data_IF_931319900079
#
_entry.id   IF_931319900079
#
_cell.length_a   1.000
_cell.length_b   1.000
_cell.length_c   1.000
_cell.angle_alpha   90.00
_cell.angle_beta   90.00
_cell.angle_gamma   90.00
#
_symmetry.space_group_name_H-M   'P 1'
#
loop_
_entity.id
_entity.type
_entity.pdbx_description
1 polymer ?
#
# COMPACT_ATOMS: atom_id res chain seq x y z
N UNK A 1 -7.91 28.90 3.88
CA UNK A 1 -7.41 27.28 3.24
C UNK A 1 -9.15 26.78 3.55
N UNK A 2 -9.31 26.30 2.51
CA UNK A 2 -10.47 25.63 2.04
C UNK A 2 -10.35 24.33 3.10
N UNK A 3 -11.60 23.91 3.47
CA UNK A 3 -11.58 22.72 4.90
C UNK A 3 -12.28 21.71 4.19
N UNK A 4 -11.35 20.50 4.37
CA UNK A 4 -11.98 19.35 3.73
C UNK A 4 -12.12 18.12 5.17
N UNK A 5 -12.96 17.09 5.03
CA UNK A 5 -12.75 16.08 5.67
C UNK A 5 -11.61 15.01 5.34
N UNK A 6 -11.84 14.74 4.21
CA UNK A 6 -10.92 13.65 3.82
C UNK A 6 -10.38 14.53 2.22
N UNK A 7 -8.84 14.00 2.36
CA UNK A 7 -7.86 14.49 1.12
C UNK A 7 -7.75 12.95 0.06
N UNK A 8 -8.18 12.80 -0.84
CA UNK A 8 -8.09 11.42 -1.76
C UNK A 8 -6.70 11.87 -2.70
N UNK A 9 -5.79 11.18 -2.50
CA UNK A 9 -4.60 11.01 -3.48
C UNK A 9 -4.49 9.88 -4.00
N UNK A 10 -4.52 10.36 -5.80
CA UNK A 10 -4.92 8.96 -6.58
C UNK A 10 -3.58 9.39 -7.42
N UNK A 11 -2.76 8.64 -8.11
CA UNK A 11 -1.35 8.77 -8.85
C UNK A 11 -1.86 7.56 -10.08
N UNK A 12 -1.70 8.60 -11.10
CA UNK A 12 -2.01 7.70 -12.61
C UNK A 12 -0.84 8.01 -13.33
N UNK A 13 -0.56 6.47 -14.15
CA UNK A 13 0.28 6.67 -14.65
C UNK A 13 0.38 5.35 -16.35
N UNK A 14 -0.13 5.91 -17.19
CA UNK A 14 -0.07 5.31 -18.63
C UNK A 14 -1.53 3.90 -18.38
N UNK A 15 -2.71 4.26 -18.02
CA UNK A 15 -3.57 3.65 -17.09
C UNK A 15 -4.27 3.12 -18.58
N UNK A 16 -4.05 3.70 -19.86
CA UNK A 16 -5.37 3.74 -20.72
C UNK A 16 -5.76 2.11 -20.84
N UNK A 17 -4.77 1.31 -20.71
CA UNK A 17 -5.56 0.08 -20.66
C UNK A 17 -6.22 -0.41 -20.04
N UNK A 18 -6.75 0.16 -18.77
CA UNK A 18 -7.65 -0.10 -17.79
C UNK A 18 -8.65 1.58 -17.65
N UNK A 19 -8.11 2.23 -18.10
CA UNK A 19 -9.09 3.71 -18.04
C UNK A 19 -10.70 3.78 -17.32
N UNK A 20 -11.53 2.86 -18.01
CA UNK A 20 -12.95 1.88 -17.83
C UNK A 20 -12.60 1.92 -16.39
N UNK A 21 -11.61 1.64 -15.52
CA UNK A 21 -11.73 1.03 -13.74
C UNK A 21 -11.13 2.47 -13.64
N UNK A 22 -10.36 3.07 -13.61
CA UNK A 22 -10.16 4.77 -13.32
C UNK A 22 -11.35 5.27 -13.44
N UNK A 23 -12.46 5.45 -14.32
CA UNK A 23 -13.42 5.89 -14.89
C UNK A 23 -14.48 5.43 -13.40
N UNK A 24 -14.59 4.24 -13.20
CA UNK A 24 -15.41 4.21 -11.75
C UNK A 24 -14.80 4.75 -10.45
N UNK A 25 -13.59 4.17 -10.21
CA UNK A 25 -13.02 5.40 -9.18
C UNK A 25 -13.31 6.77 -9.00
N UNK A 26 -13.28 7.43 -10.38
CA UNK A 26 -13.71 8.36 -9.71
C UNK A 26 -15.05 9.03 -9.93
N UNK A 27 -15.87 8.06 -10.65
CA UNK A 27 -17.74 8.05 -10.05
C UNK A 27 -17.51 7.53 -8.46
N UNK A 28 -17.13 6.35 -7.69
CA UNK A 28 -16.99 6.27 -6.72
C UNK A 28 -16.65 7.18 -5.61
N UNK A 29 -15.45 8.08 -6.46
CA UNK A 29 -14.81 9.40 -5.56
C UNK A 29 -15.91 10.73 -5.45
N UNK A 30 -16.52 10.97 -6.71
CA UNK A 30 -17.59 11.89 -6.45
C UNK A 30 -18.71 11.40 -5.64
N UNK A 31 -19.15 10.54 -5.71
CA UNK A 31 -20.28 9.54 -4.77
C UNK A 31 -19.92 9.82 -3.26
N UNK A 32 -18.76 9.84 -2.97
CA UNK A 32 -17.98 9.69 -1.64
C UNK A 32 -18.15 10.97 -0.99
N UNK A 33 -18.15 12.12 -1.97
CA UNK A 33 -18.55 13.30 -1.30
C UNK A 33 -19.59 13.51 -0.44
N UNK A 34 -20.63 12.69 -0.90
CA UNK A 34 -21.84 12.37 -0.02
C UNK A 34 -21.92 12.12 1.39
N UNK A 35 -20.90 11.69 2.05
CA UNK A 35 -20.51 10.96 3.24
C UNK A 35 -19.70 11.70 4.20
N UNK A 36 -18.64 12.25 2.78
CA UNK A 36 -17.65 13.12 3.95
C UNK A 36 -17.40 14.52 2.66
N UNK A 37 -16.37 15.27 3.28
CA UNK A 37 -16.53 16.61 2.53
C UNK A 37 -15.60 16.61 2.45
N UNK A 38 -14.68 15.64 0.79
CA UNK A 38 -13.33 15.14 0.34
C UNK A 38 -13.18 15.93 -0.81
N UNK A 39 -11.99 16.12 -0.67
CA UNK A 39 -10.84 16.56 -2.07
C UNK A 39 -10.39 15.69 -2.59
N UNK A 40 -10.58 15.39 -3.83
CA UNK A 40 -9.64 14.69 -4.73
C UNK A 40 -8.41 15.35 -5.34
N UNK A 41 -7.26 15.17 -5.27
CA UNK A 41 -6.21 15.54 -5.94
C UNK A 41 -5.27 14.23 -6.53
N UNK A 42 -5.84 14.43 -8.03
CA UNK A 42 -5.37 13.27 -9.06
C UNK A 42 -4.36 13.64 -9.71
N UNK A 43 -3.46 12.87 -9.41
CA UNK A 43 -2.00 13.44 -10.33
C UNK A 43 -1.31 12.36 -11.15
N UNK A 44 -1.08 13.12 -12.02
CA UNK A 44 -0.79 12.29 -13.21
C UNK A 44 1.25 11.90 -13.13
N UNK A 45 1.73 10.96 -13.12
CA UNK A 45 3.05 10.64 -13.06
C UNK A 45 3.73 10.91 -14.28
N UNK A 46 3.31 12.13 -14.73
CA UNK A 46 3.55 12.27 -16.58
C UNK A 46 3.40 11.32 -18.24
N UNK A 47 2.03 10.61 -17.79
CA UNK A 47 1.13 9.45 -19.23
C UNK A 47 1.55 10.48 -20.29
N UNK A 48 1.77 9.50 -20.95
CA UNK A 48 1.93 9.98 -22.67
C UNK A 48 0.32 9.30 -23.35
N UNK A 49 -0.31 8.42 -22.63
CA UNK A 49 -0.97 7.74 -23.62
C UNK A 49 -3.25 8.47 -23.62
N UNK A 50 -3.26 9.44 -22.84
CA UNK A 50 -3.79 10.39 -23.36
C UNK A 50 -5.32 9.69 -21.90
N UNK A 51 -4.96 9.09 -21.07
CA UNK A 51 -5.83 8.31 -19.63
C UNK A 51 -5.58 9.40 -18.68
N UNK A 52 -4.80 9.92 -18.64
CA UNK A 52 -5.27 11.30 -17.05
C UNK A 52 -6.13 12.10 -17.73
N UNK A 53 -6.08 12.54 -19.19
CA UNK A 53 -6.73 13.86 -19.66
C UNK A 53 -8.75 13.13 -19.13
N UNK A 54 -8.97 12.19 -19.90
CA UNK A 54 -9.82 11.39 -19.80
C UNK A 54 -10.17 10.64 -18.63
N UNK A 55 -9.37 10.47 -17.76
CA UNK A 55 -9.92 10.37 -16.57
C UNK A 55 -10.23 11.61 -15.30
N UNK A 56 -9.57 12.73 -15.76
CA UNK A 56 -9.74 13.77 -14.81
C UNK A 56 -11.23 14.93 -15.37
N UNK A 57 -11.32 14.55 -17.08
CA UNK A 57 -12.90 15.12 -17.56
C UNK A 57 -13.86 14.33 -16.32
N UNK A 58 -13.62 12.98 -16.52
CA UNK A 58 -14.70 12.24 -15.99
C UNK A 58 -15.12 12.76 -15.02
N UNK A 59 -13.81 12.88 -13.92
CA UNK A 59 -14.20 13.23 -12.54
C UNK A 59 -14.85 14.24 -12.05
N UNK A 60 -14.67 15.37 -13.03
CA UNK A 60 -15.44 16.70 -13.03
C UNK A 60 -16.79 16.53 -13.55
N UNK A 61 -17.40 16.05 -14.14
CA UNK A 61 -18.27 15.32 -14.86
C UNK A 61 -19.20 14.84 -13.77
N UNK A 62 -18.40 13.17 -13.23
CA UNK A 62 -19.36 12.95 -12.14
C UNK A 62 -19.41 13.70 -10.88
N UNK A 63 -19.13 15.01 -11.08
CA UNK A 63 -19.72 15.74 -9.57
C UNK A 63 -18.54 15.62 -8.64
N UNK A 64 -17.30 15.37 -8.73
CA UNK A 64 -16.16 14.91 -8.15
C UNK A 64 -15.14 16.41 -7.85
N UNK A 65 -15.29 17.11 -6.60
CA UNK A 65 -14.25 18.45 -6.19
C UNK A 65 -13.20 17.69 -6.43
N UNK A 66 -12.26 17.53 -8.05
CA UNK A 66 -11.31 17.42 -8.17
C UNK A 66 -9.77 18.29 -8.67
N UNK A 67 -9.10 18.43 -8.11
CA UNK A 67 -7.74 19.33 -8.58
C UNK A 67 -6.72 18.03 -9.30
N UNK A 68 -7.07 18.05 -10.77
CA UNK A 68 -5.54 17.32 -11.99
C UNK A 68 -4.62 18.05 -12.08
N UNK A 69 -3.26 17.48 -11.81
CA UNK A 69 -2.05 18.13 -11.72
C UNK A 69 -1.27 16.65 -12.83
N UNK A 70 -0.04 17.79 -13.85
CA UNK A 70 0.46 16.61 -14.24
C UNK A 70 1.49 16.93 -13.74
N UNK A 71 2.63 16.08 -13.56
CA UNK A 71 3.69 16.28 -13.40
C UNK A 71 4.89 15.99 -14.55
N UNK A 72 6.13 16.41 -14.62
CA UNK A 72 7.04 17.19 -15.66
C UNK A 72 7.37 15.84 -16.08
N UNK A 73 7.90 14.65 -15.06
CA UNK A 73 8.57 13.70 -15.72
C UNK A 73 7.82 12.25 -15.08
N UNK A 74 8.08 10.84 -14.81
CA UNK A 74 7.79 10.23 -13.93
C UNK A 74 8.99 10.17 -12.79
N UNK A 75 8.04 10.29 -11.64
CA UNK A 75 9.11 10.73 -10.69
C UNK A 75 9.40 8.71 -9.42
N UNK A 76 8.28 8.06 -10.05
CA UNK A 76 7.87 6.58 -9.54
C UNK A 76 6.87 7.10 -8.14
N UNK A 77 6.22 6.06 -7.81
CA UNK A 77 4.75 6.00 -7.04
C UNK A 77 5.29 6.94 -5.71
N UNK A 78 6.13 6.57 -4.94
CA UNK A 78 6.41 7.05 -3.45
C UNK A 78 6.61 8.84 -3.97
N UNK A 79 7.51 9.55 -4.43
CA UNK A 79 7.45 10.48 -5.04
C UNK A 79 6.60 11.52 -5.62
N UNK A 80 6.05 10.76 -6.40
CA UNK A 80 4.43 11.43 -6.71
C UNK A 80 3.65 11.65 -5.64
N UNK A 81 3.38 10.61 -4.93
CA UNK A 81 2.64 11.07 -3.63
C UNK A 81 3.26 11.86 -2.78
N UNK A 82 4.42 11.70 -2.25
CA UNK A 82 5.13 13.07 -1.51
C UNK A 82 5.00 14.19 -1.86
N UNK A 83 4.52 14.56 -3.10
CA UNK A 83 4.68 16.03 -4.14
C UNK A 83 3.29 16.38 -3.61
N UNK A 84 2.43 15.53 -4.44
CA UNK A 84 0.87 15.90 -3.68
C UNK A 84 0.57 15.88 -2.39
N UNK A 85 1.10 15.33 -1.52
CA UNK A 85 1.07 14.97 -0.28
C UNK A 85 1.35 17.25 0.40
N UNK A 86 2.64 17.58 -0.38
CA UNK A 86 3.17 18.94 0.38
C UNK A 86 2.13 19.61 -0.77
N UNK A 87 1.79 19.59 -1.86
CA UNK A 87 1.19 20.16 -2.68
C UNK A 87 -0.36 20.60 -2.41
N UNK A 88 -1.00 19.61 -1.68
CA UNK A 88 -2.29 19.73 -0.83
C UNK A 88 -1.63 20.55 0.34
N UNK A 89 -1.29 20.52 1.21
CA UNK A 89 -1.04 20.91 2.58
C UNK A 89 -0.79 22.13 2.68
N UNK A 90 -0.03 22.49 1.59
CA UNK A 90 -0.21 24.34 1.54
C UNK A 90 -1.17 24.81 0.69
N UNK A 91 -2.27 24.16 0.24
CA UNK A 91 -3.51 24.76 -0.45
C UNK A 91 -4.67 24.39 0.40
N UNK A 92 -4.73 23.28 1.58
CA UNK A 92 -6.10 23.25 1.73
C UNK A 92 -5.55 22.54 3.40
N UNK A 93 -6.55 22.09 4.19
CA UNK A 93 -6.61 21.90 5.49
C UNK A 93 -7.52 20.54 5.48
N UNK A 94 -6.76 19.58 6.14
CA UNK A 94 -7.83 18.09 6.12
C UNK A 94 -7.32 17.39 6.84
N UNK A 95 -8.59 16.48 7.41
CA UNK A 95 -8.91 15.66 9.03
C UNK A 95 -7.93 14.50 8.15
N UNK A 96 -8.66 13.94 7.09
CA UNK A 96 -8.01 12.18 6.98
C UNK A 96 -7.05 12.59 5.39
N UNK A 97 -6.49 11.33 5.72
CA UNK A 97 -6.08 11.04 3.73
C UNK A 97 -6.32 10.26 3.73
N UNK A 98 -6.68 9.87 2.28
CA UNK A 98 -7.11 8.75 1.52
C UNK A 98 -5.77 8.36 0.71
N UNK A 99 -4.93 7.15 0.58
CA UNK A 99 -4.46 6.56 -0.51
C UNK A 99 -5.11 5.99 -1.30
N UNK A 100 -5.56 6.17 -2.38
CA UNK A 100 -5.89 5.01 -3.22
C UNK A 100 -5.17 4.48 -4.71
N UNK A 101 -5.11 3.47 -5.34
CA UNK A 101 -4.60 3.13 -6.23
C UNK A 101 -5.46 3.56 -7.57
N UNK A 102 -4.94 3.88 -8.81
CA UNK A 102 -5.80 4.12 -10.13
C UNK A 102 -6.64 3.13 -10.21
N UNK A 103 -6.70 1.25 -9.97
CA UNK A 103 -6.94 0.21 -10.68
C UNK A 103 -7.87 -0.42 -9.10
N UNK A 104 -8.41 0.34 -9.17
CA UNK A 104 -9.72 0.26 -7.70
C UNK A 104 -11.34 0.39 -8.18
N UNK A 105 -11.83 -0.42 -7.73
CA UNK A 105 -13.38 0.20 -7.74
C UNK A 105 -13.88 -0.17 -5.94
N UNK A 106 -13.97 1.66 -5.61
CA UNK A 106 -14.51 1.74 -4.18
C UNK A 106 -16.03 1.48 -4.34
N UNK A 107 -16.12 1.35 -2.66
CA UNK A 107 -17.54 1.06 -2.19
C UNK A 107 -17.65 1.89 -1.26
N UNK A 108 -18.16 3.62 -1.72
CA UNK A 108 -17.92 4.81 -1.36
C UNK A 108 -18.51 5.15 0.43
N UNK A 109 -19.99 4.46 0.65
CA UNK A 109 -20.20 4.49 1.86
C UNK A 109 -19.86 3.73 3.06
N UNK A 110 -19.12 2.79 2.33
CA UNK A 110 -17.99 1.51 3.36
C UNK A 110 -16.97 2.25 3.62
N UNK A 111 -16.32 2.71 2.42
CA UNK A 111 -15.00 3.57 2.43
C UNK A 111 -15.22 5.02 3.58
N UNK A 112 -16.35 5.49 3.88
CA UNK A 112 -16.69 6.69 4.48
C UNK A 112 -16.48 6.17 6.10
N UNK A 113 -17.48 4.94 5.99
CA UNK A 113 -17.40 4.37 7.71
C UNK A 113 -15.82 4.18 8.49
N UNK A 114 -15.06 3.79 7.68
CA UNK A 114 -13.51 3.78 8.14
C UNK A 114 -13.24 4.86 8.75
N UNK A 115 -13.76 5.95 8.30
CA UNK A 115 -12.81 7.95 9.36
C UNK A 115 -13.45 7.35 10.34
N UNK A 116 -14.72 6.83 11.24
CA UNK A 116 -15.02 6.95 12.50
C UNK A 116 -13.74 5.73 13.68
N UNK A 117 -12.98 5.59 12.64
CA UNK A 117 -12.21 4.43 13.53
C UNK A 117 -10.61 4.93 13.82
N UNK A 118 -10.46 6.12 12.79
CA UNK A 118 -9.08 7.35 12.95
C UNK A 118 -9.58 7.83 14.40
N UNK A 119 -10.98 7.98 14.64
CA UNK A 119 -10.95 8.75 15.91
C UNK A 119 -10.64 7.91 17.24
N UNK A 120 -10.76 6.82 17.20
CA UNK A 120 -10.30 5.79 18.64
C UNK A 120 -8.67 5.48 18.68
N UNK A 121 -8.66 6.74 19.95
CA UNK A 121 -7.42 6.74 20.46
C UNK A 121 -6.52 7.06 19.42
N UNK A 122 -5.04 6.41 19.62
CA UNK A 122 -4.03 6.41 18.74
C UNK A 122 -4.26 5.72 17.60
N UNK A 123 -5.50 5.39 17.04
CA UNK A 123 -5.30 4.85 15.50
C UNK A 123 -5.11 5.83 14.43
N UNK A 124 -3.73 5.70 13.82
CA UNK A 124 -3.25 6.84 12.60
C UNK A 124 -3.40 5.96 11.01
N UNK A 125 -4.23 4.84 11.16
CA UNK A 125 -4.56 4.46 10.08
C UNK A 125 -5.66 3.16 10.07
N UNK A 126 -6.58 3.10 9.02
CA UNK A 126 -7.20 2.06 8.90
C UNK A 126 -7.62 1.55 7.22
N UNK A 127 -8.06 0.27 7.27
CA UNK A 127 -8.15 -0.62 6.26
C UNK A 127 -9.30 -1.32 6.37
N UNK A 128 -10.01 -1.39 5.51
CA UNK A 128 -11.30 -2.02 5.17
C UNK A 128 -10.44 -3.26 4.56
N UNK A 129 -11.39 -4.80 3.87
CA UNK A 129 -10.95 -5.61 3.23
C UNK A 129 -11.39 -5.19 1.96
N UNK A 130 -10.28 -5.52 1.04
CA UNK A 130 -9.89 -5.41 -0.29
C UNK A 130 -10.70 -6.55 -0.99
N UNK A 131 -11.06 -6.82 -1.93
CA UNK A 131 -11.67 -8.22 -2.51
C UNK A 131 -10.63 -8.07 -4.44
N UNK A 132 -10.58 -9.56 -4.78
CA UNK A 132 -10.11 -8.93 -5.99
C UNK A 132 -11.08 -8.99 -7.21
N UNK A 133 -10.84 -8.24 -7.69
CA UNK A 133 -12.07 -7.30 -8.78
C UNK A 133 -12.15 -9.46 -10.06
N UNK A 134 -10.83 -9.91 -10.19
CA UNK A 134 -10.73 -10.64 -11.25
C UNK A 134 -12.31 -12.33 -10.78
N UNK A 135 -12.32 -12.24 -9.54
CA UNK A 135 -13.14 -13.22 -8.37
C UNK A 135 -13.58 -12.57 -7.28
N UNK A 136 -14.50 -11.96 -7.29
CA UNK A 136 -14.94 -11.24 -6.21
C UNK A 136 -15.41 -11.62 -4.70
N UNK A 137 -15.65 -13.19 -4.70
CA UNK A 137 -15.78 -13.56 -3.37
C UNK A 137 -14.75 -14.11 -2.90
N UNK A 138 -13.36 -13.56 -3.19
CA UNK A 138 -12.17 -13.83 -2.50
C UNK A 138 -11.36 -12.29 -2.50
N UNK A 139 -10.84 -12.50 -1.20
CA UNK A 139 -9.94 -11.30 -0.72
C UNK A 139 -8.77 -11.33 -1.42
N UNK A 140 -8.17 -10.18 -1.70
CA UNK A 140 -6.93 -9.41 -2.42
C UNK A 140 -6.26 -9.22 -1.21
N UNK A 141 -6.81 -8.01 0.08
CA UNK A 141 -5.93 -7.41 0.97
C UNK A 141 -6.97 -7.33 2.05
N UNK A 142 -6.45 -7.62 3.69
CA UNK A 142 -7.12 -7.03 4.80
C UNK A 142 -5.74 -6.40 5.64
N UNK A 143 -4.63 -6.22 4.89
CA UNK A 143 -3.54 -5.66 5.52
C UNK A 143 -2.53 -6.92 5.60
N UNK A 144 -1.35 -5.92 6.03
CA UNK A 144 -0.06 -7.34 6.38
C UNK A 144 0.24 -7.63 7.20
N UNK A 145 0.91 -8.57 7.83
CA UNK A 145 1.40 -9.00 8.96
C UNK A 145 2.98 -9.26 9.17
N UNK A 146 4.11 -9.13 9.85
CA UNK A 146 5.48 -9.51 9.47
C UNK A 146 5.77 -10.20 10.75
N UNK A 147 6.38 -11.09 10.90
CA UNK A 147 7.29 -12.38 11.84
C UNK A 147 8.35 -11.70 12.06
N UNK A 148 9.09 -12.74 13.31
CA UNK A 148 9.84 -11.34 14.01
C UNK A 148 11.63 -11.31 13.45
N UNK A 149 11.42 -12.40 11.85
CA UNK A 149 12.53 -12.19 10.66
C UNK A 149 12.36 -11.13 10.19
N UNK A 150 10.85 -9.99 10.24
CA UNK A 150 10.25 -9.22 9.39
C UNK A 150 10.22 -9.92 8.04
N UNK A 151 9.45 -10.71 7.62
CA UNK A 151 9.10 -11.54 6.50
C UNK A 151 7.45 -11.11 6.43
N UNK A 152 6.93 -10.49 5.41
CA UNK A 152 5.41 -10.06 5.21
C UNK A 152 4.93 -11.29 5.15
N UNK A 153 3.62 -10.81 5.38
CA UNK A 153 2.56 -11.92 5.10
C UNK A 153 1.14 -11.29 4.72
N UNK A 154 0.11 -11.63 3.73
CA UNK A 154 -0.56 -11.03 3.55
C UNK A 154 -1.64 -11.98 4.02
N UNK A 155 -2.60 -11.10 5.55
CA UNK A 155 -3.92 -11.86 5.98
C UNK A 155 -4.85 -12.04 4.85
N UNK A 156 -5.58 -12.88 5.50
CA UNK A 156 -6.84 -13.65 4.38
C UNK A 156 -6.56 -13.47 3.12
N UNK A 157 -5.35 -13.19 2.16
CA UNK A 157 -5.49 -13.11 1.17
C UNK A 157 -5.81 -14.35 0.27
N UNK A 158 -6.79 -14.19 -0.34
CA UNK A 158 -7.09 -15.94 -1.72
C UNK A 158 -8.07 -16.75 -0.87
N UNK A 159 -8.53 -15.83 0.61
CA UNK A 159 -9.55 -16.47 1.33
C UNK A 159 -11.14 -15.64 1.32
N UNK A 160 -12.44 -16.74 1.13
CA UNK A 160 -13.76 -15.56 1.23
C UNK A 160 -13.93 -14.28 2.41
N UNK A 161 -14.53 -13.66 2.24
CA UNK A 161 -14.83 -12.42 2.99
C UNK A 161 -15.13 -12.72 4.95
N UNK A 162 -15.86 -14.35 5.28
CA UNK A 162 -15.95 -14.47 6.51
C UNK A 162 -14.65 -14.63 7.17
N UNK A 163 -13.29 -14.65 6.01
CA UNK A 163 -11.88 -15.00 7.23
C UNK A 163 -11.97 -13.53 7.49
N UNK A 164 -12.61 -12.67 7.37
CA UNK A 164 -12.01 -11.24 7.14
C UNK A 164 -12.43 -10.55 9.16
N UNK A 165 -11.43 -10.39 10.03
CA UNK A 165 -11.79 -9.45 11.37
C UNK A 165 -10.91 -8.70 11.43
N UNK A 166 -11.99 -7.82 12.43
CA UNK A 166 -11.21 -6.91 13.13
C UNK A 166 -9.73 -6.86 13.92
N UNK A 167 -8.69 -6.49 13.21
CA UNK A 167 -7.43 -6.81 14.03
C UNK A 167 -6.58 -5.52 13.80
N UNK A 168 -5.00 -5.65 14.36
CA UNK A 168 -3.98 -4.78 14.47
C UNK A 168 -2.65 -5.10 13.37
N UNK A 169 -3.11 -4.94 12.06
CA UNK A 169 -1.73 -5.17 11.42
C UNK A 169 -0.75 -4.64 11.64
N UNK A 170 0.28 -5.16 10.95
CA UNK A 170 1.59 -4.52 10.97
C UNK A 170 2.02 -3.17 9.86
N UNK A 171 1.13 -3.14 8.96
CA UNK A 171 0.65 -2.69 7.98
C UNK A 171 -0.42 -2.67 7.02
N UNK A 172 -0.64 -1.25 6.55
CA UNK A 172 -1.69 -1.33 5.12
C UNK A 172 -1.56 -1.66 4.28
N UNK A 173 -2.35 -1.82 3.27
CA UNK A 173 -2.18 -1.70 1.94
C UNK A 173 -2.13 -0.73 1.62
N UNK A 174 -0.76 -0.46 0.26
CA UNK A 174 -0.65 0.52 -0.01
C UNK A 174 -2.13 1.12 -1.27
N UNK A 175 -2.61 -0.02 -1.90
CA UNK A 175 -3.84 0.00 -2.96
C UNK A 175 -5.42 0.57 -2.03
N UNK A 176 -5.40 0.88 -0.93
CA UNK A 176 -6.82 1.63 -0.52
C UNK A 176 -6.69 1.66 0.82
N UNK A 177 -5.99 2.83 1.76
CA UNK A 177 -5.78 2.94 3.47
C UNK A 177 -6.26 4.77 3.59
N UNK A 178 -7.06 4.29 4.54
CA UNK A 178 -7.28 5.77 5.45
C UNK A 178 -6.23 5.88 6.43
N UNK A 179 -5.79 7.26 6.50
CA UNK A 179 -4.58 7.78 7.59
C UNK A 179 -5.51 9.16 8.18
N UNK A 180 -4.94 9.09 9.44
CA UNK A 180 -4.66 10.61 9.92
C UNK A 180 -3.86 11.77 9.71
N UNK A 181 -4.42 12.84 8.95
CA UNK A 181 -3.28 13.79 8.41
C UNK A 181 -2.61 14.39 9.71
N UNK A 182 -2.98 14.47 10.51
CA UNK A 182 -2.09 14.95 11.29
C UNK A 182 -0.56 13.86 11.86
N UNK A 183 -1.05 12.72 12.29
CA UNK A 183 -0.12 11.60 12.03
C UNK A 183 0.75 11.54 11.05
N UNK A 184 0.33 11.38 10.08
CA UNK A 184 1.21 12.08 8.47
C UNK A 184 2.22 13.02 8.62
N UNK A 185 1.92 14.52 9.39
CA UNK A 185 2.25 15.07 9.16
C UNK A 185 3.45 15.42 10.40
N UNK A 186 3.35 14.55 11.06
CA UNK A 186 4.10 14.10 12.29
C UNK A 186 5.28 13.74 11.75
N UNK A 187 4.88 12.60 10.78
CA UNK A 187 6.19 11.75 9.86
C UNK A 187 6.99 12.54 8.87
N UNK A 188 6.35 14.03 8.67
CA UNK A 188 7.00 14.97 7.52
C UNK A 188 6.60 14.65 6.42
N UNK A 189 6.09 13.47 5.82
CA UNK A 189 5.44 13.05 4.54
C UNK A 189 5.08 11.45 4.59
N UNK A 190 3.73 11.18 3.43
CA UNK A 190 4.14 9.68 3.86
C UNK A 190 4.96 8.35 3.48
N UNK A 191 5.84 9.29 2.21
CA UNK A 191 6.75 7.64 2.47
C UNK A 191 8.31 8.36 2.09
N UNK A 192 9.15 7.64 2.73
CA UNK A 192 10.24 7.78 2.48
C UNK A 192 11.03 7.90 0.82
N UNK A 193 11.50 9.31 0.06
CA UNK A 193 11.97 9.14 -0.87
C UNK A 193 12.98 8.63 -1.15
N UNK A 194 13.57 7.84 -0.56
CA UNK A 194 14.79 6.83 -0.70
C UNK A 194 14.14 5.83 -1.41
N UNK A 195 12.71 5.12 -1.03
CA UNK A 195 12.05 4.24 -1.57
C UNK A 195 11.03 4.18 -3.01
N UNK A 196 11.57 3.36 -3.76
CA UNK A 196 10.73 3.70 -5.17
C UNK A 196 9.35 2.41 -5.12
N UNK A 197 9.50 2.09 -4.67
CA UNK A 197 8.11 1.17 -4.39
C UNK A 197 8.67 -0.76 -4.28
N UNK A 198 7.06 -0.87 -3.35
CA UNK A 198 6.69 -2.16 -2.62
C UNK A 198 7.15 -2.22 -1.04
N UNK A 199 7.67 -1.09 -0.70
CA UNK A 199 7.86 -1.62 0.50
C UNK A 199 7.47 0.21 1.17
N UNK A 200 7.30 0.92 0.91
CA UNK A 200 6.65 2.23 0.44
C UNK A 200 5.45 1.80 1.89
N UNK A 201 4.13 1.36 1.69
CA UNK A 201 3.73 0.98 2.42
C UNK A 201 3.55 0.36 3.84
N UNK A 202 4.58 -1.07 3.94
CA UNK A 202 5.35 -1.48 4.99
C UNK A 202 6.29 -0.60 5.78
N UNK A 203 6.91 0.82 5.43
CA UNK A 203 7.73 1.43 5.97
C UNK A 203 6.73 2.39 6.60
N UNK A 204 5.79 2.99 5.94
CA UNK A 204 4.88 4.19 6.49
C UNK A 204 4.54 3.50 7.52
N UNK A 205 4.31 2.04 8.08
CA UNK A 205 3.10 1.59 8.80
C UNK A 205 4.20 1.25 9.75
N UNK A 206 5.42 0.16 9.78
CA UNK A 206 6.75 0.94 10.62
C UNK A 206 6.71 1.93 10.99
N UNK A 207 7.03 3.47 10.61
CA UNK A 207 7.31 4.43 11.00
C UNK A 207 5.99 4.95 12.03
N UNK A 208 4.67 4.79 12.22
CA UNK A 208 3.66 4.83 12.67
C UNK A 208 3.66 4.18 13.87
N UNK A 209 4.23 3.27 14.07
CA UNK A 209 3.89 2.26 14.95
C UNK A 209 4.97 2.82 15.93
N UNK A 210 6.36 3.25 14.95
CA UNK A 210 7.29 3.62 15.98
C UNK A 210 7.23 4.57 16.85
N UNK A 211 6.06 5.66 16.34
CA UNK A 211 5.52 6.89 17.12
C UNK A 211 4.30 6.53 17.98
N UNK A 212 4.48 4.91 17.98
CA UNK A 212 3.24 5.18 19.37
C UNK A 212 1.95 4.76 18.92
N UNK A 213 1.38 5.02 16.75
CA UNK A 213 0.31 5.32 16.66
C UNK A 213 -0.08 3.62 16.45
N UNK A 214 -1.31 3.17 16.22
CA UNK A 214 -1.58 1.74 15.96
C UNK A 214 -2.29 1.93 14.74
N UNK A 215 -2.39 0.92 13.79
CA UNK A 215 -3.37 0.24 12.62
C UNK A 215 -4.18 -0.47 12.80
N UNK A 216 -5.30 -0.42 11.83
CA UNK A 216 -6.68 -1.02 12.24
C UNK A 216 -6.92 -1.84 10.46
N UNK A 217 -7.47 -3.19 10.86
CA UNK A 217 -8.34 -3.67 9.54
C UNK A 217 -9.66 -4.00 10.47
N UNK A 218 -10.80 -3.39 9.32
CA UNK A 218 -12.07 -3.44 9.83
C UNK A 218 -12.55 -4.17 8.88
N UNK A 219 -13.23 -5.38 9.03
CA UNK A 219 -13.59 -6.80 8.56
C UNK A 219 -15.24 -5.54 7.80
N UNK A 220 -15.00 -4.86 6.50
CA UNK A 220 -16.05 -4.32 6.16
C UNK A 220 -15.31 -4.11 4.50
N UNK A 221 -16.25 -4.31 3.37
CA UNK A 221 -15.21 -4.64 1.86
C UNK A 221 -15.37 -3.43 1.39
N UNK A 222 -14.81 -2.32 1.05
CA UNK A 222 -14.53 -0.91 0.63
C UNK A 222 -14.20 -1.30 -0.26
N UNK A 223 -13.17 -1.99 -1.38
CA UNK A 223 -13.01 -2.11 -2.95
C UNK A 223 -12.88 -2.91 -3.29
N UNK A 224 -12.69 -3.14 -4.38
CA UNK A 224 -12.46 -3.88 -5.54
C UNK A 224 -11.04 -3.49 -6.25
N UNK A 225 -10.25 -4.80 -6.27
CA UNK A 225 -8.46 -4.68 -7.01
C UNK A 225 -8.51 -5.31 -7.89
N UNK A 226 -8.04 -4.63 -9.13
CA UNK A 226 -7.63 -5.70 -10.62
C UNK A 226 -6.21 -6.12 -10.60
N UNK A 227 -5.49 -5.53 -9.25
CA UNK A 227 -4.25 -6.18 -8.88
C UNK A 227 -3.10 -6.06 -9.95
N UNK A 228 -1.81 -5.82 -10.24
CA UNK A 228 -0.50 -5.10 -10.91
C UNK A 228 -0.93 -4.94 -12.27
N UNK A 229 -2.41 -4.18 -12.26
CA UNK A 229 -2.82 -3.72 -13.58
C UNK A 229 -1.24 -2.68 -14.46
N UNK A 230 -0.34 -1.94 -13.62
CA UNK A 230 0.42 -0.92 -14.10
C UNK A 230 1.89 -2.08 -14.69
N UNK A 231 1.84 -3.06 -14.23
CA UNK A 231 2.73 -4.13 -14.39
C UNK A 231 2.74 -5.37 -15.59
N UNK A 232 1.05 -4.78 -16.11
CA UNK A 232 1.00 -5.92 -17.37
C UNK A 232 0.39 -5.24 -18.62
N UNK A 233 2.03 -5.05 -19.28
CA UNK A 233 1.78 -4.65 -21.20
C UNK A 233 1.61 -5.54 -21.61
N UNK A 234 1.51 -5.92 -21.97
CA UNK A 234 0.62 -7.03 -23.31
C UNK A 234 0.43 -8.26 -23.05
N UNK A 235 -0.05 -8.91 -21.79
CA UNK A 235 -0.54 -10.12 -21.26
C UNK A 235 0.41 -10.51 -21.27
N UNK A 236 2.11 -10.27 -21.15
CA UNK A 236 3.13 -10.51 -19.92
C UNK A 236 3.19 -9.71 -18.82
N UNK A 237 3.02 -10.53 -17.77
CA UNK A 237 3.41 -9.83 -16.81
C UNK A 237 5.26 -9.73 -16.95
N UNK A 238 4.89 -7.98 -16.47
CA UNK A 238 6.37 -7.66 -16.25
C UNK A 238 6.62 -7.82 -14.82
N UNK A 239 6.65 -9.22 -14.20
CA UNK A 239 6.99 -9.64 -12.89
C UNK A 239 8.96 -9.93 -13.15
N UNK A 240 9.27 -8.88 -13.78
CA UNK A 240 11.00 -8.59 -14.11
C UNK A 240 11.56 -8.53 -13.32
N UNK A 241 13.32 -8.23 -13.24
CA UNK A 241 14.22 -8.11 -12.30
C UNK A 241 13.68 -6.83 -11.20
N UNK A 242 12.38 -5.96 -11.86
CA UNK A 242 12.59 -4.72 -10.90
C UNK A 242 11.54 -5.26 -9.58
N UNK A 243 10.47 -5.86 -10.00
CA UNK A 243 9.58 -6.15 -9.12
C UNK A 243 10.66 -6.98 -7.65
N UNK A 244 11.23 -7.76 -8.15
CA UNK A 244 11.94 -8.82 -7.29
C UNK A 244 12.82 -8.24 -6.27
N UNK A 245 13.97 -7.36 -7.18
CA UNK A 245 14.55 -6.02 -6.43
C UNK A 245 13.68 -5.12 -5.44
N UNK A 246 12.16 -4.56 -5.70
CA UNK A 246 11.51 -3.76 -4.94
C UNK A 246 11.41 -4.88 -3.27
N UNK A 247 11.07 -6.37 -3.65
CA UNK A 247 10.64 -7.42 -2.71
C UNK A 247 11.94 -7.52 -2.03
N UNK A 248 13.11 -7.86 -2.46
CA UNK A 248 14.49 -8.54 -1.90
C UNK A 248 15.09 -6.56 -1.49
N UNK A 249 14.78 -5.62 -1.70
CA UNK A 249 14.98 -4.22 -0.72
C UNK A 249 14.38 -4.47 0.26
N UNK A 250 12.76 -4.70 0.10
CA UNK A 250 11.92 -4.32 1.40
C UNK A 250 12.68 -5.35 2.57
N UNK A 251 12.55 -6.68 2.34
CA UNK A 251 12.99 -7.68 2.74
C UNK A 251 14.48 -7.42 4.09
N UNK A 252 14.95 -6.98 2.90
CA UNK A 252 16.75 -6.67 3.21
C UNK A 252 16.46 -5.28 3.97
N UNK A 253 15.68 -4.19 3.28
CA UNK A 253 15.94 -2.92 4.82
C UNK A 253 15.52 -3.54 6.18
N UNK A 254 14.07 -3.96 6.10
CA UNK A 254 13.86 -4.33 7.52
C UNK A 254 14.90 -5.38 8.35
N UNK A 255 15.46 -6.66 7.69
CA UNK A 255 16.12 -7.30 7.85
C UNK A 255 17.88 -6.69 8.45
N UNK A 256 18.28 -5.49 8.14
CA UNK A 256 19.11 -4.60 8.43
C UNK A 256 18.45 -3.67 9.51
N UNK A 257 17.60 -3.46 9.81
CA UNK A 257 16.70 -2.53 10.84
C UNK A 257 16.61 -3.69 12.12
N UNK A 258 16.09 -4.98 12.11
CA UNK A 258 16.31 -5.54 12.78
C UNK A 258 17.39 -6.38 13.34
N UNK A 259 18.24 -6.01 12.74
CA UNK A 259 20.45 -6.49 13.33
C UNK A 259 20.33 -7.87 14.13
N UNK A 260 19.38 -8.94 14.52
CA UNK A 260 19.77 -9.96 14.57
C UNK A 260 19.64 -11.40 13.32
N UNK A 261 19.11 -10.81 12.38
CA UNK A 261 19.05 -12.43 11.50
C UNK A 261 19.06 -11.87 10.38
N UNK A 262 20.19 -10.39 9.79
CA UNK A 262 20.08 -10.31 8.36
C UNK A 262 20.75 -11.36 7.70
N UNK A 263 21.37 -12.00 8.53
CA UNK A 263 22.98 -12.92 7.72
C UNK A 263 22.33 -13.91 6.74
N UNK A 264 21.41 -14.93 7.47
CA UNK A 264 20.25 -15.84 7.25
C UNK A 264 19.77 -15.81 6.29
N UNK A 265 18.95 -14.64 6.14
CA UNK A 265 17.64 -14.11 5.59
C UNK A 265 18.69 -13.38 4.27
N UNK A 266 19.50 -12.82 4.01
CA UNK A 266 20.59 -12.44 2.78
C UNK A 266 21.19 -13.61 1.62
N UNK A 267 21.55 -14.91 2.78
CA UNK A 267 22.08 -15.97 2.72
C UNK A 267 20.89 -16.78 1.97
N UNK A 268 19.54 -16.84 2.13
CA UNK A 268 18.68 -17.39 1.58
C UNK A 268 18.02 -16.86 0.16
N UNK A 269 18.31 -15.13 0.21
CA UNK A 269 18.00 -14.24 -0.89
C UNK A 269 18.83 -14.46 -1.94
N UNK A 270 20.10 -14.56 -2.06
CA UNK A 270 21.39 -15.20 -2.55
C UNK A 270 20.78 -16.40 -3.32
N UNK A 271 20.77 -17.50 -2.51
CA UNK A 271 20.39 -18.68 -3.30
C UNK A 271 19.47 -18.89 -3.98
N UNK A 272 18.32 -18.05 -3.55
CA UNK A 272 16.57 -18.20 -4.43
C UNK A 272 16.87 -17.34 -5.89
N UNK A 273 17.44 -16.38 -5.43
CA UNK A 273 17.84 -15.74 -6.65
C UNK A 273 19.14 -16.15 -7.61
N UNK A 274 20.06 -17.23 -7.39
CA UNK A 274 21.13 -17.80 -7.98
C UNK A 274 19.93 -18.94 -8.80
N UNK A 275 19.17 -19.66 -8.14
CA UNK A 275 17.94 -20.77 -8.29
C UNK A 275 16.87 -19.74 -9.59
N UNK A 276 16.85 -19.15 -9.02
CA UNK A 276 15.70 -18.32 -9.94
C UNK A 276 16.31 -17.61 -11.16
N UNK A 277 17.55 -17.62 -11.61
CA UNK A 277 18.08 -17.04 -12.91
C UNK A 277 18.53 -17.98 -13.64
N UNK A 278 19.06 -18.83 -12.58
CA UNK A 278 18.92 -20.54 -13.83
C UNK A 278 17.54 -21.01 -13.95
N UNK A 279 16.58 -21.08 -13.52
CA UNK A 279 15.43 -21.54 -14.03
C UNK A 279 14.58 -20.48 -14.68
N UNK A 280 14.47 -19.14 -14.83
CA UNK A 280 14.03 -18.49 -15.68
C UNK A 280 14.36 -17.37 -16.91
N UNK A 281 16.30 -18.29 -16.85
CA UNK A 281 17.11 -16.80 -17.28
C UNK A 281 16.83 -15.77 -17.59
N UNK A 282 16.39 -15.05 -15.89
CA UNK A 282 16.50 -13.71 -15.75
C UNK A 282 17.43 -12.98 -15.01
N UNK A 283 17.96 -12.15 -14.83
CA UNK A 283 19.48 -11.47 -14.17
C UNK A 283 18.92 -11.37 -12.60
N UNK A 284 18.10 -11.79 -12.01
CA UNK A 284 17.89 -11.69 -10.73
C UNK A 284 18.82 -11.79 -9.66
N UNK A 285 20.18 -12.21 -9.77
CA UNK A 285 21.18 -11.94 -9.52
C UNK A 285 21.61 -10.18 -9.32
N UNK A 286 21.47 -9.73 -10.37
CA UNK A 286 21.89 -8.50 -10.56
C UNK A 286 20.82 -7.48 -10.28
N UNK A 287 19.64 -7.79 -9.54
CA UNK A 287 18.29 -7.32 -9.06
C UNK A 287 18.84 -7.34 -7.33
N UNK A 288 19.31 -8.35 -6.96
CA UNK A 288 19.51 -8.79 -5.53
C UNK A 288 20.97 -7.37 -5.27
N UNK A 289 21.44 -7.58 -6.33
CA UNK A 289 22.97 -6.63 -6.24
C UNK A 289 22.27 -5.36 -5.86
N UNK A 290 21.43 -5.24 -6.90
CA UNK A 290 21.18 -3.55 -6.66
C UNK A 290 20.24 -3.35 -5.49
N UNK A 291 19.91 -4.54 -4.85
CA UNK A 291 18.78 -4.37 -3.86
C UNK A 291 19.50 -3.99 -2.43
N UNK A 292 20.84 -5.21 -2.35
CA UNK A 292 21.76 -4.76 -1.43
C UNK A 292 22.75 -3.53 -1.46
N UNK A 293 22.85 -2.96 -2.18
CA UNK A 293 23.40 -1.65 -2.39
C UNK A 293 22.59 -0.42 -2.34
N UNK A 294 21.53 -0.38 -2.44
CA UNK A 294 20.25 0.42 -1.68
C UNK A 294 19.85 0.30 -0.18
N UNK A 295 20.07 -0.80 0.03
CA UNK A 295 20.00 -0.88 1.58
C UNK A 295 20.95 -0.59 2.47
N UNK A 296 22.29 -1.02 1.70
CA UNK A 296 23.60 0.12 2.81
C UNK A 296 23.09 1.32 3.37
N UNK A 297 22.45 1.68 2.15
CA UNK A 297 22.41 3.34 2.47
C UNK A 297 20.89 3.28 3.57
N UNK A 298 19.91 2.57 3.62
CA UNK A 298 19.20 2.94 4.37
C UNK A 298 18.61 2.61 5.29
N UNK A 299 19.29 2.81 6.70
CA UNK A 299 19.20 2.39 8.26
C UNK A 299 18.75 3.78 8.79
N UNK A 300 17.29 3.23 8.85
CA UNK A 300 16.19 3.96 9.94
C UNK A 300 16.68 3.97 10.73
N UNK A 301 16.83 4.46 11.71
CA UNK A 301 17.30 4.12 13.07
C UNK A 301 16.17 4.67 14.22
N UNK A 302 14.60 5.04 13.61
CA UNK A 302 13.41 5.81 14.09
C UNK A 302 12.80 4.70 13.94
N UNK A 303 12.85 3.49 13.54
CA UNK A 303 12.24 2.53 13.70
C UNK A 303 11.86 1.83 15.26
N UNK A 304 11.44 2.08 16.22
CA UNK A 304 11.15 1.77 17.15
C UNK A 304 10.64 -0.02 17.05
N UNK A 305 10.78 -1.17 16.74
CA UNK A 305 10.16 -2.19 16.30
C UNK A 305 9.78 -3.24 17.14
N UNK A 306 10.02 -2.99 18.62
CA UNK A 306 9.26 -3.29 20.10
C UNK A 306 8.05 -3.33 19.93
N UNK A 307 7.07 -1.97 19.45
CA UNK A 307 5.95 -1.74 19.47
C UNK A 307 4.75 -2.50 18.41
N UNK A 308 5.83 -2.90 17.24
CA UNK A 308 5.01 -2.79 16.38
C UNK A 308 4.19 -4.67 16.45
N UNK A 309 2.93 -4.81 15.82
CA UNK A 309 2.40 -6.26 16.36
C UNK A 309 3.13 -7.11 15.26
N UNK A 310 3.40 -8.55 15.75
CA UNK A 310 4.22 -9.19 14.70
C UNK A 310 3.82 -10.81 15.23
N UNK A 311 3.35 -11.35 13.97
CA UNK A 311 3.37 -13.14 13.93
C UNK A 311 4.53 -13.77 14.94
N UNK A 312 4.15 -13.92 16.13
CA UNK A 312 4.95 -14.53 17.07
C UNK A 312 6.09 -15.52 16.95
N UNK A 313 4.98 -16.69 16.06
CA UNK A 313 6.07 -17.79 15.93
C UNK A 313 5.19 -18.22 14.61
N UNK A 314 6.25 -18.71 13.32
CA UNK A 314 6.28 -19.87 13.12
C UNK A 314 6.94 -21.00 12.99
N UNK A 315 6.82 -21.91 13.87
CA UNK A 315 7.52 -23.21 14.16
C UNK A 315 8.45 -24.05 13.00
N UNK A 316 7.30 -23.69 11.63
CA UNK A 316 8.04 -24.25 9.97
C UNK A 316 7.03 -23.83 9.38
N UNK A 317 7.74 -23.12 8.23
CA UNK A 317 7.25 -23.25 7.36
C UNK A 317 6.02 -23.94 6.39
N UNK A 318 5.75 -25.25 6.99
CA UNK A 318 5.23 -26.34 6.53
C UNK A 318 3.84 -26.35 7.08
N UNK A 319 3.93 -25.40 8.79
CA UNK A 319 3.11 -25.28 9.78
C UNK A 319 1.78 -23.92 9.23
N UNK A 320 2.72 -23.16 8.21
CA UNK A 320 2.11 -21.86 7.99
C UNK A 320 1.12 -22.23 6.63
N UNK A 321 1.47 -23.11 6.29
CA UNK A 321 0.87 -23.24 5.06
C UNK A 321 -0.77 -24.64 5.60
N UNK A 322 -0.25 -24.94 6.95
CA UNK A 322 -1.91 -25.67 7.33
C UNK A 322 -2.35 -24.72 8.46
N UNK A 323 -2.04 -23.72 8.90
CA UNK A 323 -2.12 -22.58 9.49
C UNK A 323 -3.16 -21.72 8.92
N UNK A 324 -2.81 -21.35 7.11
CA UNK A 324 -3.49 -20.77 6.00
C UNK A 324 -4.51 -21.53 5.85
N UNK A 325 -4.80 -22.92 6.06
CA UNK A 325 -5.83 -23.79 5.85
C UNK A 325 -6.54 -24.36 6.83
N UNK A 326 -6.96 -23.43 7.90
CA UNK A 326 -7.98 -23.64 8.59
C UNK A 326 -7.80 -22.92 9.96
N UNK A 327 -6.72 -21.73 10.65
CA UNK A 327 -6.47 -21.45 11.99
C UNK A 327 -7.05 -19.55 11.80
N UNK A 328 -8.09 -19.57 12.54
CA UNK A 328 -8.35 -18.18 12.52
C UNK A 328 -6.99 -18.05 13.76
N UNK A 329 -5.98 -16.90 13.22
CA UNK A 329 -4.76 -16.19 13.84
C UNK A 329 -5.70 -15.71 15.11
N UNK A 330 -5.62 -16.49 16.30
CA UNK A 330 -5.50 -15.70 17.41
C UNK A 330 -4.63 -15.35 18.20
N UNK A 331 -4.73 -13.47 17.64
CA UNK A 331 -3.53 -12.25 17.89
C UNK A 331 -3.55 -12.66 19.66
N UNK A 332 -2.91 -12.90 19.99
CA UNK A 332 -2.79 -12.80 21.54
C UNK A 332 -2.13 -11.29 21.83
N UNK A 333 -2.73 -10.52 22.50
CA UNK A 333 -2.70 -9.49 22.73
C UNK A 333 -1.89 -9.53 23.89
N UNK A 334 -0.83 -9.17 23.86
CA UNK A 334 0.21 -9.12 25.41
C UNK A 334 0.70 -7.79 25.47
#
# INVERSE_FOLDING_TARGET
MANYDLLVIVINYNSKSFVGIVKKLMEGIAELTRYLNTKLLFVDNASSDGSFEEAAEHARKAGADVEAVKLTKNFGFTRAVNIAWHYARKKWSFKYLALLNNDLVIIPRNLAKLAKYLEIGRVAGVQGTIMQMHNPSLIDNCGFMIDQNGLTYPVCRGYPFDCAELYTPSYLSGACSLYRADAIAELGQPFDNRVESYYDDKHLGLRLWSKGYRLLHVPIIVAYHLGSASYSCNGRTIKGSKWFEGIVFAELAIAVNYRRFSYPIMALYIASSVLASILTMNNYVKSYIIAVKRVKNFIDETIAIRNIPKIVYIKSIAKFNRLYKGIQIKINYK
#
